data_IF_530612319713
#
_entry.id   IF_530612319713
#
_cell.length_a   1.000
_cell.length_b   1.000
_cell.length_c   1.000
_cell.angle_alpha   90.00
_cell.angle_beta   90.00
_cell.angle_gamma   90.00
#
_symmetry.space_group_name_H-M   'P 1'
#
loop_
_entity.id
_entity.type
_entity.pdbx_description
1 polymer ?
#
# COMPACT_ATOMS: atom_id res chain seq x y z
N UNK A 1 -9.17 7.90 -69.75
CA UNK A 1 -8.48 8.59 -68.32
C UNK A 1 -8.29 7.69 -66.96
N UNK A 2 -7.37 7.47 -66.32
CA UNK A 2 -7.37 6.57 -65.56
C UNK A 2 -7.56 6.86 -64.25
N UNK A 3 -8.74 6.20 -63.88
CA UNK A 3 -9.40 6.52 -62.09
C UNK A 3 -8.24 5.86 -61.53
N UNK A 4 -7.19 6.85 -60.46
CA UNK A 4 -6.67 6.38 -59.62
C UNK A 4 -7.49 6.12 -58.27
N UNK A 5 -7.95 5.16 -57.56
CA UNK A 5 -8.19 4.52 -56.42
C UNK A 5 -7.41 4.85 -55.10
N UNK A 6 -6.76 5.37 -54.88
CA UNK A 6 -5.94 5.21 -53.87
C UNK A 6 -6.20 4.49 -52.40
N UNK A 7 -6.15 3.23 -52.47
CA UNK A 7 -6.47 2.59 -51.09
C UNK A 7 -5.57 2.79 -49.94
N UNK A 8 -6.54 3.56 -49.38
CA UNK A 8 -5.81 4.33 -47.63
C UNK A 8 -5.80 2.91 -46.99
N UNK A 9 -4.65 2.07 -46.66
CA UNK A 9 -4.54 1.10 -45.74
C UNK A 9 -4.51 1.65 -44.32
N UNK A 10 -5.72 1.79 -43.49
CA UNK A 10 -5.63 1.66 -41.86
C UNK A 10 -4.73 0.87 -41.27
N UNK A 11 -3.08 1.27 -41.32
CA UNK A 11 -2.42 1.03 -40.38
C UNK A 11 -3.41 0.55 -39.23
N UNK A 12 -4.32 -0.42 -39.14
CA UNK A 12 -4.92 -0.51 -37.19
C UNK A 12 -3.75 -0.92 -36.55
N UNK A 13 -2.84 -0.19 -35.98
CA UNK A 13 -2.09 -0.27 -34.71
C UNK A 13 -2.72 -1.05 -33.80
N UNK A 14 -1.84 -2.28 -33.69
CA UNK A 14 -2.50 -3.22 -32.67
C UNK A 14 -2.31 -2.31 -31.60
N UNK A 15 -3.15 -1.79 -30.80
CA UNK A 15 -3.28 -1.23 -29.82
C UNK A 15 -3.16 -2.81 -28.15
N UNK A 16 -2.04 -3.57 -28.76
CA UNK A 16 -1.90 -4.58 -27.62
C UNK A 16 -1.51 -4.54 -26.75
N UNK A 17 -1.44 -4.53 -25.29
CA UNK A 17 -1.54 -4.06 -24.26
C UNK A 17 0.10 -4.32 -23.80
N UNK A 18 0.90 -3.53 -23.62
CA UNK A 18 2.45 -3.69 -23.33
C UNK A 18 2.53 -4.80 -22.89
N UNK A 19 3.96 -5.55 -23.22
CA UNK A 19 4.11 -6.72 -22.41
C UNK A 19 4.93 -6.35 -21.29
N UNK A 20 4.33 -7.58 -20.53
CA UNK A 20 4.59 -7.68 -19.30
C UNK A 20 6.54 -7.88 -19.23
N UNK A 21 7.13 -7.00 -18.16
CA UNK A 21 8.88 -7.40 -18.11
C UNK A 21 9.45 -8.74 -17.98
N UNK A 22 9.98 -9.53 -18.51
CA UNK A 22 10.50 -10.82 -17.63
C UNK A 22 10.69 -10.79 -16.07
N UNK A 23 10.87 -9.91 -15.43
CA UNK A 23 11.58 -9.61 -14.40
C UNK A 23 10.63 -8.66 -13.78
N UNK A 24 9.62 -8.52 -13.89
CA UNK A 24 8.28 -8.15 -13.55
C UNK A 24 8.34 -6.24 -13.31
N UNK A 25 9.90 -5.70 -13.10
CA UNK A 25 10.11 -4.25 -13.55
C UNK A 25 10.30 -4.06 -14.84
N UNK A 26 9.85 -2.06 -14.83
CA UNK A 26 10.87 -1.59 -16.21
C UNK A 26 12.39 -1.44 -16.29
N UNK A 27 13.26 -2.10 -16.72
CA UNK A 27 15.00 -1.63 -16.28
C UNK A 27 15.65 -0.61 -17.60
N UNK A 28 14.38 0.68 -17.61
CA UNK A 28 14.71 1.84 -18.40
C UNK A 28 14.18 2.99 -17.69
N UNK A 29 14.63 3.84 -18.62
CA UNK A 29 13.96 5.33 -18.25
C UNK A 29 12.29 5.33 -18.29
N UNK A 30 11.57 5.79 -17.59
CA UNK A 30 9.99 5.97 -17.72
C UNK A 30 9.77 7.45 -18.12
N UNK A 31 9.52 8.46 -19.09
CA UNK A 31 9.21 9.40 -19.23
C UNK A 31 10.70 10.38 -19.12
N UNK A 32 10.10 11.44 -17.68
CA UNK A 32 11.29 11.85 -17.19
C UNK A 32 11.84 10.96 -15.82
N UNK A 33 11.57 10.03 -15.57
CA UNK A 33 12.12 9.23 -14.13
C UNK A 33 13.34 8.31 -15.15
N UNK A 34 14.68 8.19 -14.38
CA UNK A 34 15.74 7.82 -14.50
C UNK A 34 16.07 6.79 -14.07
N UNK A 35 15.82 5.01 -14.80
CA UNK A 35 16.16 4.12 -14.09
C UNK A 35 17.52 3.76 -13.44
N UNK A 36 17.94 3.12 -11.89
CA UNK A 36 19.13 3.17 -11.42
C UNK A 36 19.61 1.65 -10.72
N UNK A 37 18.08 1.24 -10.63
CA UNK A 37 18.41 0.14 -9.90
C UNK A 37 17.28 -1.08 -10.18
N UNK A 38 17.89 -2.44 -10.05
CA UNK A 38 16.80 -3.40 -10.03
C UNK A 38 17.82 -4.19 -9.15
N UNK A 39 16.44 -4.72 -8.21
CA UNK A 39 16.65 -5.52 -7.11
C UNK A 39 15.92 -6.91 -7.45
N UNK A 40 16.02 -7.83 -7.51
CA UNK A 40 14.99 -9.88 -7.64
C UNK A 40 16.16 -10.25 -7.62
N UNK A 41 15.55 -11.96 -7.36
CA UNK A 41 14.56 -11.97 -6.52
C UNK A 41 14.59 -11.65 -5.37
N UNK A 42 13.67 -11.03 -4.62
CA UNK A 42 13.24 -10.72 -2.91
C UNK A 42 11.86 -11.44 -2.23
N UNK A 43 12.91 -11.34 -1.39
CA UNK A 43 11.52 -12.82 -0.59
C UNK A 43 10.55 -12.01 0.58
N UNK A 44 10.69 -10.83 0.05
CA UNK A 44 10.20 -9.58 0.68
C UNK A 44 8.67 -9.15 0.33
N UNK A 45 7.38 -10.42 0.58
CA UNK A 45 6.23 -10.51 0.35
C UNK A 45 5.15 -10.09 1.02
N UNK A 46 5.19 -8.39 1.08
CA UNK A 46 3.92 -8.01 2.10
C UNK A 46 2.85 -8.82 1.60
N UNK A 47 2.56 -9.25 0.18
CA UNK A 47 0.86 -9.81 0.23
C UNK A 47 1.12 -10.92 0.52
N UNK A 48 0.64 -11.37 1.60
CA UNK A 48 0.60 -13.03 1.67
C UNK A 48 -0.29 -14.06 1.24
N UNK A 49 -0.27 -15.19 0.79
CA UNK A 49 -1.69 -15.51 -0.10
C UNK A 49 -1.00 -17.24 0.53
N UNK A 50 -1.69 -17.85 1.15
CA UNK A 50 -1.60 -19.44 1.49
C UNK A 50 -1.67 -20.04 0.54
N UNK A 51 -0.20 -21.11 0.79
CA UNK A 51 -0.15 -22.14 -0.51
C UNK A 51 0.40 -21.52 -2.18
N UNK A 52 0.57 -20.50 -2.09
CA UNK A 52 0.74 -20.09 -3.94
C UNK A 52 2.33 -18.71 -3.35
N UNK A 53 3.11 -19.20 -3.71
CA UNK A 53 4.75 -18.93 -3.80
C UNK A 53 5.00 -17.75 -4.14
N UNK A 54 5.58 -16.78 -4.37
CA UNK A 54 6.04 -15.66 -4.51
C UNK A 54 7.52 -15.08 -4.61
N UNK A 55 7.73 -14.28 -5.81
CA UNK A 55 8.87 -13.61 -5.90
C UNK A 55 8.73 -11.84 -6.11
N UNK A 56 9.31 -11.43 -5.30
CA UNK A 56 9.18 -9.81 -5.84
C UNK A 56 10.31 -9.34 -6.59
N UNK A 57 10.07 -8.39 -7.27
CA UNK A 57 10.81 -7.70 -8.30
C UNK A 57 10.84 -6.25 -8.24
N UNK A 58 11.77 -5.43 -7.99
CA UNK A 58 11.88 -4.18 -7.38
C UNK A 58 12.58 -3.37 -8.87
N UNK A 59 12.57 -2.15 -8.95
CA UNK A 59 12.90 -1.17 -9.51
C UNK A 59 13.09 0.24 -8.87
N UNK A 60 14.37 1.31 -8.86
CA UNK A 60 14.30 2.44 -8.74
C UNK A 60 14.11 3.50 -9.51
N UNK A 61 13.42 4.56 -9.69
CA UNK A 61 13.87 5.61 -10.53
C UNK A 61 14.15 6.70 -9.75
N UNK A 62 14.85 8.21 -10.51
CA UNK A 62 15.10 8.97 -10.03
C UNK A 62 14.93 9.89 -11.25
N UNK A 63 14.24 11.42 -10.37
CA UNK A 63 14.00 12.49 -11.73
C UNK A 63 15.22 12.87 -12.17
N UNK A 64 15.21 13.14 -13.81
CA UNK A 64 16.36 13.64 -14.55
C UNK A 64 16.65 15.16 -13.92
N UNK A 65 15.50 15.85 -13.53
CA UNK A 65 16.43 16.98 -12.68
C UNK A 65 17.28 16.67 -11.32
N UNK A 66 16.81 15.45 -11.03
CA UNK A 66 17.99 15.32 -9.65
C UNK A 66 19.27 14.83 -9.81
N UNK A 67 19.32 14.03 -11.06
CA UNK A 67 20.26 13.53 -12.01
C UNK A 67 21.23 14.81 -12.51
N UNK A 68 20.65 16.05 -13.29
CA UNK A 68 21.21 17.41 -13.12
C UNK A 68 21.72 17.71 -12.72
N UNK A 69 21.06 17.88 -10.96
CA UNK A 69 21.48 18.42 -10.26
C UNK A 69 22.36 17.88 -9.44
N UNK A 70 23.15 16.30 -9.30
CA UNK A 70 23.63 15.94 -8.55
C UNK A 70 23.36 15.32 -7.49
N UNK A 71 22.07 15.68 -6.34
CA UNK A 71 21.72 15.87 -5.90
C UNK A 71 20.22 14.82 -5.76
N UNK A 72 19.80 13.98 -5.20
CA UNK A 72 18.41 12.98 -5.10
C UNK A 72 18.18 13.37 -3.19
N UNK A 73 17.14 14.04 -3.47
CA UNK A 73 15.95 14.19 -2.64
C UNK A 73 14.68 12.97 -2.61
N UNK A 74 14.65 12.96 -1.25
CA UNK A 74 13.34 12.02 -1.43
C UNK A 74 11.98 12.31 -2.27
N UNK A 75 11.72 13.10 -2.34
CA UNK A 75 10.81 13.50 -3.66
C UNK A 75 10.87 13.28 -5.21
N UNK A 76 12.79 13.20 -5.46
CA UNK A 76 13.16 12.64 -6.33
C UNK A 76 12.95 11.23 -6.29
N UNK A 77 12.92 10.16 -5.61
CA UNK A 77 13.10 8.84 -5.56
C UNK A 77 11.45 8.37 -5.79
N UNK A 78 11.18 7.65 -6.59
CA UNK A 78 10.21 6.13 -6.48
C UNK A 78 10.69 5.22 -6.84
N UNK A 79 10.43 4.13 -6.19
CA UNK A 79 10.03 2.92 -6.05
C UNK A 79 9.19 2.09 -7.09
N UNK A 80 9.32 0.85 -7.57
CA UNK A 80 8.63 0.43 -7.99
C UNK A 80 8.31 -1.48 -7.57
N UNK A 81 8.01 -1.87 -7.29
CA UNK A 81 7.59 -3.23 -6.88
C UNK A 81 6.28 -4.12 -7.62
N UNK A 82 6.94 -5.34 -7.98
CA UNK A 82 6.12 -6.31 -8.96
C UNK A 82 6.21 -7.50 -7.91
N UNK A 83 5.43 -7.93 -7.27
CA UNK A 83 5.19 -9.36 -6.62
C UNK A 83 4.57 -10.28 -7.61
N UNK A 84 5.47 -11.86 -8.31
CA UNK A 84 4.50 -12.32 -8.74
C UNK A 84 4.56 -13.76 -8.10
N UNK A 85 3.31 -13.99 -8.15
CA UNK A 85 2.90 -15.17 -7.60
C UNK A 85 2.86 -16.33 -8.15
N UNK A 86 2.71 -17.91 -7.96
CA UNK A 86 2.83 -18.53 -8.60
C UNK A 86 1.38 -19.29 -9.46
N UNK A 87 0.10 -18.68 -9.16
CA UNK A 87 -1.40 -18.59 -9.17
C UNK A 87 -1.67 -17.55 -9.29
N UNK A 88 -2.93 -17.10 -9.69
CA UNK A 88 -3.89 -15.87 -9.26
C UNK A 88 -4.86 -16.05 -8.43
N UNK A 89 -5.13 -16.97 -7.45
CA UNK A 89 -5.77 -17.10 -6.95
C UNK A 89 -5.94 -17.16 -5.60
N UNK A 90 -6.70 -16.15 -4.76
CA UNK A 90 -6.24 -15.73 -3.59
C UNK A 90 -5.27 -14.06 -3.39
N UNK A 91 -5.14 -13.80 -4.86
CA UNK A 91 -4.55 -12.49 -4.91
C UNK A 91 -4.80 -11.13 -4.49
N UNK A 92 -6.06 -11.23 -4.98
CA UNK A 92 -6.99 -9.69 -5.19
C UNK A 92 -7.70 -9.72 -3.88
N UNK A 93 -7.72 -11.03 -3.20
CA UNK A 93 -8.01 -11.39 -2.02
C UNK A 93 -7.49 -11.08 -0.38
N UNK A 94 -6.40 -11.15 -0.66
CA UNK A 94 -5.21 -10.99 -0.10
C UNK A 94 -4.62 -9.70 -0.16
N UNK A 95 -4.67 -8.70 -1.03
CA UNK A 95 -4.50 -7.59 -1.35
C UNK A 95 -5.34 -6.86 -0.44
N UNK A 96 -6.51 -7.00 -0.02
CA UNK A 96 -7.71 -5.96 -0.15
C UNK A 96 -7.97 -6.42 1.65
N UNK A 97 -7.28 -7.77 2.26
CA UNK A 97 -6.96 -7.93 3.46
C UNK A 97 -6.23 -6.73 4.33
N UNK A 98 -4.71 -6.91 3.67
CA UNK A 98 -3.67 -5.82 3.64
C UNK A 98 -4.04 -4.74 3.80
N UNK A 99 -4.93 -4.09 2.57
CA UNK A 99 -5.21 -2.59 2.67
C UNK A 99 -6.20 -2.30 3.32
N UNK A 100 -7.36 -3.26 4.43
CA UNK A 100 -7.98 -2.92 5.47
C UNK A 100 -7.19 -2.79 6.64
N UNK A 101 -6.16 -3.78 6.56
CA UNK A 101 -5.53 -4.10 7.73
C UNK A 101 -4.93 -2.60 7.98
N UNK A 102 -4.18 -2.47 6.53
CA UNK A 102 -3.53 -0.95 6.81
C UNK A 102 -4.40 0.72 7.11
N UNK A 103 -5.54 0.00 6.68
CA UNK A 103 -6.83 1.41 6.86
C UNK A 103 -6.81 1.30 8.88
N UNK A 104 -7.05 0.55 9.38
CA UNK A 104 -6.90 -0.02 10.78
C UNK A 104 -6.12 0.35 11.65
N UNK A 105 -4.85 0.51 11.04
CA UNK A 105 -3.60 1.29 11.35
C UNK A 105 -3.55 2.79 11.68
N UNK A 106 -3.02 3.12 12.70
CA UNK A 106 -3.48 4.60 13.24
C UNK A 106 -2.20 5.40 12.61
N UNK A 107 -1.23 4.90 11.84
CA UNK A 107 -0.12 5.27 10.72
C UNK A 107 -0.91 5.57 9.54
N UNK A 108 -1.36 5.11 9.32
CA UNK A 108 -1.78 5.14 7.54
C UNK A 108 -3.29 5.34 7.45
N UNK A 109 -3.23 6.34 5.95
CA UNK A 109 -4.56 6.47 5.57
C UNK A 109 -4.56 5.65 4.32
N UNK A 110 -5.54 4.81 4.23
CA UNK A 110 -5.58 4.14 2.94
C UNK A 110 -7.53 4.25 1.91
N UNK A 111 -7.13 4.34 0.87
CA UNK A 111 -8.08 5.36 -0.16
C UNK A 111 -7.92 4.23 -1.28
N UNK A 112 -9.34 3.98 -2.50
CA UNK A 112 -9.93 3.80 -3.12
C UNK A 112 -9.53 5.25 -4.14
N UNK A 113 -8.60 5.14 -5.21
CA UNK A 113 -8.34 5.85 -6.19
C UNK A 113 -8.44 5.33 -7.98
N UNK A 114 -8.60 6.39 -8.69
CA UNK A 114 -8.74 6.06 -10.09
C UNK A 114 -7.49 6.79 -10.69
N UNK A 115 -6.79 6.36 -11.45
CA UNK A 115 -5.54 6.54 -12.45
C UNK A 115 -5.50 6.15 -13.53
N UNK A 116 -5.59 6.48 -14.81
CA UNK A 116 -5.63 5.86 -15.91
C UNK A 116 -6.62 5.06 -16.30
N UNK A 117 -7.76 5.62 -15.60
CA UNK A 117 -8.91 4.47 -15.43
C UNK A 117 -9.03 3.14 -14.70
N UNK A 118 -8.13 2.94 -14.27
CA UNK A 118 -8.10 1.76 -13.25
C UNK A 118 -8.39 2.05 -11.93
N UNK A 119 -8.76 1.05 -11.22
CA UNK A 119 -8.89 1.34 -9.48
C UNK A 119 -7.53 1.04 -8.95
N UNK A 120 -7.21 1.67 -8.02
CA UNK A 120 -6.09 1.01 -7.68
C UNK A 120 -5.92 1.50 -5.80
N UNK A 121 -5.36 1.14 -5.01
CA UNK A 121 -5.49 1.79 -3.54
C UNK A 121 -3.85 2.61 -3.07
N UNK A 122 -4.17 4.06 -2.79
CA UNK A 122 -3.49 4.87 -2.14
C UNK A 122 -3.41 4.64 -0.83
N UNK A 123 -2.32 4.43 -0.15
CA UNK A 123 -1.45 4.26 1.02
C UNK A 123 -0.63 5.77 1.23
N UNK A 124 -1.64 6.81 2.34
CA UNK A 124 -0.15 7.19 2.70
C UNK A 124 0.02 7.71 4.04
N UNK A 125 1.08 7.57 4.71
CA UNK A 125 1.35 7.73 6.34
C UNK A 125 2.45 7.33 6.53
N UNK A 126 2.94 7.72 7.63
CA UNK A 126 4.19 7.49 8.71
C UNK A 126 5.80 7.81 7.38
N UNK A 127 4.97 9.42 6.78
CA UNK A 127 5.74 9.92 5.41
C UNK A 127 6.05 8.84 4.40
N UNK A 128 5.93 8.87 3.98
CA UNK A 128 5.43 7.73 2.92
C UNK A 128 4.32 7.44 2.08
N UNK A 129 4.45 7.80 0.44
CA UNK A 129 3.30 7.11 -0.07
C UNK A 129 3.49 6.40 -1.22
N UNK A 130 1.81 5.23 -1.42
CA UNK A 130 2.17 4.16 -1.53
C UNK A 130 1.04 3.67 -2.78
N UNK A 131 1.04 3.26 -4.40
CA UNK A 131 -0.19 3.06 -4.74
C UNK A 131 0.21 1.65 -5.33
N UNK A 132 -1.13 0.72 -4.73
CA UNK A 132 -1.19 -0.60 -5.05
C UNK A 132 -2.52 -1.42 -5.61
N UNK A 133 -1.99 -2.41 -6.40
CA UNK A 133 -3.48 -3.15 -7.08
C UNK A 133 -2.57 -4.91 -7.55
N UNK A 134 -3.91 -5.63 -7.24
CA UNK A 134 -3.69 -6.79 -8.12
C UNK A 134 -3.70 -6.94 -9.51
N UNK A 135 -2.90 -7.48 -10.12
CA UNK A 135 -3.27 -7.64 -11.45
C UNK A 135 -3.01 -8.85 -12.04
N UNK A 136 -3.88 -9.83 -12.27
CA UNK A 136 -3.96 -11.68 -12.64
C UNK A 136 -2.68 -12.21 -11.22
N UNK A 137 -2.31 -12.94 -11.69
CA UNK A 137 -1.11 -13.28 -10.75
C UNK A 137 0.11 -12.60 -10.10
N UNK A 138 -0.25 -11.22 -10.51
CA UNK A 138 0.95 -9.84 -10.06
C UNK A 138 -0.04 -8.77 -8.93
N UNK A 139 0.85 -8.38 -7.71
CA UNK A 139 0.65 -7.66 -6.98
C UNK A 139 1.50 -6.43 -7.55
N UNK A 140 1.31 -5.05 -7.66
CA UNK A 140 2.12 -3.55 -8.36
C UNK A 140 2.29 -3.26 -6.92
N UNK A 141 3.14 -2.26 -6.99
CA UNK A 141 3.11 -1.48 -5.61
C UNK A 141 4.29 -0.32 -6.06
N UNK A 142 3.35 0.89 -6.09
CA UNK A 142 4.79 2.17 -6.62
C UNK A 142 4.40 3.36 -5.75
N UNK A 143 5.65 3.79 -5.31
CA UNK A 143 6.08 5.02 -4.50
C UNK A 143 7.06 5.12 -3.44
N UNK A 144 6.99 5.72 -2.24
CA UNK A 144 8.67 6.06 -1.69
C UNK A 144 8.79 6.74 -0.42
N UNK A 145 9.58 6.29 0.40
CA UNK A 145 9.67 7.23 1.33
C UNK A 145 9.79 8.72 1.47
N UNK A 146 9.59 9.65 2.18
CA UNK A 146 9.66 11.15 1.97
C UNK A 146 8.99 11.93 1.05
N UNK A 147 7.45 10.65 0.65
CA UNK A 147 6.92 11.41 -0.25
C UNK A 147 5.76 11.85 0.20
N UNK A 148 4.55 13.08 -0.32
CA UNK A 148 3.49 12.84 0.40
C UNK A 148 2.56 11.91 -1.17
N UNK A 149 2.84 12.13 -2.18
CA UNK A 149 2.40 11.53 -3.39
C UNK A 149 2.78 10.87 -4.56
N UNK A 150 2.20 10.38 -4.99
CA UNK A 150 3.21 8.95 -5.96
C UNK A 150 2.76 9.76 -7.64
N UNK A 151 3.54 9.49 -8.19
CA UNK A 151 3.91 9.75 -9.57
C UNK A 151 2.95 9.29 -10.44
N UNK A 152 1.52 10.14 -11.03
CA UNK A 152 0.81 9.43 -12.16
C UNK A 152 1.23 9.42 -12.84
N UNK A 153 2.15 9.75 -13.66
CA UNK A 153 3.40 9.10 -15.11
C UNK A 153 3.64 7.64 -14.69
N UNK A 154 4.20 7.43 -13.05
CA UNK A 154 4.86 6.19 -13.49
C UNK A 154 3.53 4.88 -13.05
N UNK A 155 2.16 5.20 -12.80
CA UNK A 155 1.47 4.43 -12.38
C UNK A 155 1.03 3.98 -13.58
N UNK A 156 0.74 5.36 -14.05
CA UNK A 156 -0.14 4.98 -15.97
C UNK A 156 0.72 4.06 -16.47
N UNK A 157 2.05 4.19 -16.64
CA UNK A 157 3.24 3.46 -17.33
C UNK A 157 3.20 2.17 -16.90
N UNK A 158 3.07 1.76 -15.58
CA UNK A 158 2.71 0.37 -14.94
C UNK A 158 1.34 -0.55 -15.16
N UNK A 159 0.02 0.46 -15.26
CA UNK A 159 -1.43 -0.21 -15.04
C UNK A 159 -1.31 -0.42 -16.78
N UNK A 160 -0.85 0.43 -17.52
CA UNK A 160 -0.64 -0.38 -19.11
C UNK A 160 -0.29 -1.88 -19.42
N UNK A 161 0.51 -2.26 -18.53
CA UNK A 161 1.29 -3.44 -18.52
C UNK A 161 0.53 -4.41 -17.64
N UNK A 162 -0.11 -4.24 -16.39
CA UNK A 162 -0.50 -4.71 -15.09
C UNK A 162 -2.16 -3.68 -14.79
N UNK A 163 -3.16 -4.47 -15.19
CA UNK A 163 -4.66 -3.79 -15.57
C UNK A 163 -4.87 -4.41 -14.46
N UNK A 164 -5.61 -3.43 -13.37
CA UNK A 164 -6.33 -3.36 -12.05
C UNK A 164 -7.03 -4.51 -12.23
N UNK A 165 -7.10 -5.28 -10.94
CA UNK A 165 -8.50 -6.34 -11.04
C UNK A 165 -9.13 -6.32 -9.83
N UNK A 166 -9.01 -4.50 -9.61
CA UNK A 166 -9.40 -4.76 -7.81
C UNK A 166 -10.83 -3.61 -8.28
N UNK A 167 -12.02 -4.63 -7.34
CA UNK A 167 -13.39 -4.42 -7.57
C UNK A 167 -13.36 -2.71 -6.23
N UNK A 168 -14.43 -2.62 -7.11
CA UNK A 168 -15.03 -1.33 -6.33
C UNK A 168 -15.81 -1.16 -5.09
N UNK A 169 -15.21 -0.58 -4.17
CA UNK A 169 -15.93 -0.68 -2.59
C UNK A 169 -14.88 -2.35 -1.93
N UNK A 170 -13.66 -2.26 -2.46
CA UNK A 170 -12.72 -3.18 -2.07
C UNK A 170 -12.32 -2.22 -0.45
N UNK A 171 -12.34 -1.28 0.31
CA UNK A 171 -12.26 -0.80 1.88
C UNK A 171 -13.18 -1.54 2.41
N UNK A 172 -14.76 -1.18 1.73
CA UNK A 172 -15.86 -1.29 2.61
C UNK A 172 -16.72 -2.46 2.47
N UNK A 173 -16.50 -3.36 1.27
CA UNK A 173 -17.28 -4.47 0.95
C UNK A 173 -17.10 -5.51 1.38
N UNK A 174 -17.66 -6.46 0.62
CA UNK A 174 -17.76 -8.01 1.02
C UNK A 174 -16.08 -8.10 0.32
N UNK A 175 -15.70 -9.21 0.86
CA UNK A 175 -13.99 -9.62 0.86
C UNK A 175 -13.80 -10.29 -0.51
N UNK A 176 -13.69 -10.34 -1.81
CA UNK A 176 -13.66 -11.08 -2.56
C UNK A 176 -13.10 -12.52 -2.88
N UNK A 177 -13.41 -13.40 -3.71
CA UNK A 177 -13.70 -14.80 -3.49
C UNK A 177 -12.31 -15.09 -3.38
N UNK A 178 -11.99 -16.35 -2.26
CA UNK A 178 -10.76 -16.70 -2.02
C UNK A 178 -10.36 -18.07 -1.12
N UNK A 179 -9.61 -18.69 -0.92
CA UNK A 179 -8.99 -20.33 -0.65
C UNK A 179 -9.39 -20.10 1.02
N UNK A 180 -9.62 -18.90 1.60
CA UNK A 180 -9.40 -18.86 3.16
C UNK A 180 -11.05 -18.72 3.54
N UNK A 181 -12.08 -18.84 2.17
CA UNK A 181 -13.85 -19.03 2.19
C UNK A 181 -14.15 -20.64 2.51
N UNK A 182 -12.89 -21.19 2.17
CA UNK A 182 -12.67 -22.94 2.70
C UNK A 182 -13.33 -23.36 3.86
N UNK A 183 -13.91 -23.68 4.85
CA UNK A 183 -13.68 -23.97 6.10
C UNK A 183 -12.36 -24.66 5.82
N UNK A 184 -11.24 -24.23 7.07
CA UNK A 184 -10.07 -24.67 7.00
C UNK A 184 -9.91 -26.04 7.28
N UNK A 185 -9.87 -26.75 5.78
CA UNK A 185 -9.40 -28.15 5.88
C UNK A 185 -8.18 -28.65 7.15
N UNK A 186 -8.72 -28.75 8.59
CA UNK A 186 -7.95 -29.06 9.21
C UNK A 186 -6.74 -29.92 8.68
N UNK A 187 -5.92 -29.80 7.96
CA UNK A 187 -4.20 -30.23 7.85
C UNK A 187 -3.95 -29.98 9.71
N UNK A 188 -4.41 -31.14 10.34
CA UNK A 188 -3.62 -31.49 11.29
C UNK A 188 -2.43 -31.60 10.78
N UNK A 189 -1.64 -30.23 10.85
CA UNK A 189 0.27 -30.28 10.84
C UNK A 189 0.28 -31.55 12.25
N UNK A 190 0.59 -32.80 11.31
CA UNK A 190 0.93 -33.75 11.74
C UNK A 190 2.30 -33.09 12.75
N UNK A 191 2.00 -33.23 14.24
CA UNK A 191 3.31 -32.48 14.66
C UNK A 191 4.72 -33.66 14.49
N UNK A 192 5.67 -33.15 13.96
CA UNK A 192 6.82 -33.57 13.34
C UNK A 192 6.86 -35.11 14.92
N UNK A 193 7.02 -36.05 14.79
CA UNK A 193 7.41 -36.92 15.64
C UNK A 193 8.58 -36.78 16.45
N UNK A 194 8.75 -36.21 17.52
CA UNK A 194 9.53 -35.71 18.47
C UNK A 194 11.23 -36.61 18.46
N UNK A 195 11.81 -35.83 17.58
CA UNK A 195 13.40 -36.54 18.00
C UNK A 195 13.92 -36.83 19.42
N UNK A 196 13.93 -38.41 19.62
CA UNK A 196 14.32 -38.64 20.69
C UNK A 196 16.01 -38.19 21.26
N UNK A 197 16.36 -37.90 20.49
CA UNK A 197 18.47 -37.14 20.28
C UNK A 197 18.24 -35.72 20.23
N UNK A 198 16.91 -34.89 19.93
CA UNK A 198 17.34 -33.58 20.16
C UNK A 198 17.44 -33.18 21.64
N UNK A 199 18.12 -32.69 21.75
CA UNK A 199 18.38 -31.71 23.14
C UNK A 199 17.48 -31.60 23.90
N UNK A 200 17.22 -32.26 24.79
CA UNK A 200 15.99 -31.78 26.18
C UNK A 200 16.03 -30.38 26.02
N UNK A 201 14.87 -29.12 26.38
CA UNK A 201 15.25 -28.30 26.93
C UNK A 201 15.69 -27.85 27.92
N UNK A 202 16.63 -27.21 28.63
CA UNK A 202 17.08 -27.28 30.05
C UNK A 202 16.24 -27.01 31.19
N UNK A 203 14.72 -27.17 30.64
CA UNK A 203 13.59 -25.99 31.43
C UNK A 203 14.13 -26.86 33.07
N UNK A 204 14.00 -27.64 33.07
CA UNK A 204 14.72 -28.51 34.59
C UNK A 204 15.74 -27.58 35.46
N UNK A 205 16.58 -27.13 34.34
CA UNK A 205 17.82 -26.17 35.08
C UNK A 205 17.48 -24.66 34.95
N UNK A 206 16.62 -24.62 34.13
CA UNK A 206 15.93 -22.91 34.36
C UNK A 206 15.71 -22.15 35.83
N UNK A 207 16.36 -21.43 35.90
CA UNK A 207 16.20 -20.52 37.16
C UNK A 207 15.69 -19.26 36.69
N UNK A 208 14.34 -18.93 37.22
CA UNK A 208 13.53 -18.08 36.50
C UNK A 208 14.22 -16.74 36.81
N UNK A 209 14.65 -16.98 38.34
CA UNK A 209 15.31 -16.01 38.80
C UNK A 209 16.65 -14.85 39.02
N UNK A 210 17.42 -15.96 37.60
CA UNK A 210 18.52 -15.32 37.00
C UNK A 210 18.14 -14.71 35.66
N UNK A 211 16.95 -14.82 35.37
CA UNK A 211 16.58 -14.00 33.84
C UNK A 211 16.09 -12.82 34.55
N UNK A 212 16.99 -11.76 34.71
CA UNK A 212 16.33 -10.25 34.76
C UNK A 212 15.66 -10.04 33.29
N UNK A 213 15.02 -10.01 33.30
CA UNK A 213 14.28 -9.30 32.13
C UNK A 213 14.15 -8.25 32.07
N UNK A 214 14.39 -7.50 31.07
CA UNK A 214 14.52 -6.06 30.90
C UNK A 214 13.60 -5.36 31.69
N UNK A 215 13.27 -4.39 32.90
CA UNK A 215 12.03 -3.58 32.65
C UNK A 215 10.98 -2.63 31.92
N UNK A 216 10.17 -2.93 31.17
CA UNK A 216 9.40 -2.49 30.25
C UNK A 216 9.37 -1.08 30.79
N UNK A 217 9.01 0.10 30.60
CA UNK A 217 8.92 1.53 30.87
C UNK A 217 7.87 1.82 31.61
N UNK A 218 7.51 0.83 32.53
CA UNK A 218 6.32 0.81 33.46
C UNK A 218 6.64 0.26 34.92
N UNK A 219 7.86 0.45 35.46
CA UNK A 219 8.25 0.24 36.37
C UNK A 219 7.93 1.02 37.39
N UNK A 220 6.53 0.23 37.92
CA UNK A 220 5.74 0.74 39.69
C UNK A 220 6.30 -0.93 39.89
N UNK A 221 6.91 -0.87 41.22
CA UNK A 221 6.93 -2.08 41.93
C UNK A 221 5.94 -2.48 42.89
N UNK A 222 5.18 -3.65 42.73
CA UNK A 222 4.66 -3.98 43.53
C UNK A 222 5.18 -4.62 44.92
N UNK A 223 5.06 -3.59 45.74
CA UNK A 223 5.94 -4.37 46.93
C UNK A 223 5.19 -4.94 47.96
N UNK A 224 4.54 -6.37 48.51
CA UNK A 224 3.90 -5.95 49.94
C UNK A 224 2.66 -5.51 50.54
N UNK A 225 1.79 -6.22 50.74
CA UNK A 225 0.47 -6.74 51.51
C UNK A 225 -0.18 -8.30 51.38
N UNK A 226 0.22 -9.19 52.29
CA UNK A 226 -0.72 -9.96 52.94
C UNK A 226 -1.94 -9.65 53.71
N UNK A 227 -3.10 -9.95 53.98
CA UNK A 227 -3.90 -9.43 55.03
C UNK A 227 -5.42 -9.61 54.76
N UNK A 228 -5.58 -10.96 55.10
CA UNK A 228 -7.00 -11.37 55.71
C UNK A 228 -8.15 -11.24 55.18
N UNK A 229 -9.18 -12.17 54.89
CA UNK A 229 -10.31 -12.10 54.53
C UNK A 229 -11.60 -11.44 55.30
N UNK A 230 -12.23 -10.83 55.26
CA UNK A 230 -13.85 -10.74 55.77
C UNK A 230 -14.88 -10.34 54.56
N UNK A 231 -15.93 -10.95 54.55
CA UNK A 231 -17.26 -11.04 54.12
C UNK A 231 -17.80 -9.76 54.50
N UNK A 232 -18.16 -8.85 53.80
CA UNK A 232 -20.08 -9.08 53.94
C UNK A 232 -20.78 -7.44 52.95
N UNK A 233 -21.54 -8.12 52.12
CA UNK A 233 -22.72 -7.78 51.80
C UNK A 233 -23.46 -6.24 51.46
N UNK A 234 -23.80 -6.18 50.12
CA UNK A 234 -24.63 -5.54 49.85
C UNK A 234 -24.58 -3.78 49.52
N UNK A 235 -25.31 -3.47 48.85
CA UNK A 235 -25.94 -1.99 48.99
C UNK A 235 -25.27 -1.13 48.26
N UNK A 236 -26.25 -0.80 46.74
CA UNK A 236 -27.08 0.22 46.25
C UNK A 236 -25.94 1.75 45.70
N UNK A 237 -26.95 2.29 44.56
CA UNK A 237 -27.42 3.66 44.33
C UNK A 237 -26.27 4.29 43.15
N UNK A 238 -27.05 4.14 42.73
CA UNK A 238 -26.54 5.54 41.34
C UNK A 238 -27.32 6.99 41.73
N UNK A 239 -26.69 8.22 41.93
CA UNK A 239 -27.49 8.71 41.23
C UNK A 239 -27.00 9.63 40.04
N UNK A 240 -27.94 9.90 39.28
CA UNK A 240 -27.64 10.63 37.75
C UNK A 240 -27.48 12.21 38.21
N UNK A 241 -27.74 13.25 37.23
CA UNK A 241 -26.85 14.11 36.89
C UNK A 241 -26.95 15.55 36.85
N UNK A 242 -26.00 16.54 36.83
CA UNK A 242 -26.42 17.87 36.75
C UNK A 242 -26.24 18.00 35.42
N UNK A 243 -27.30 18.62 35.25
CA UNK A 243 -27.78 19.85 33.58
C UNK A 243 -27.11 21.16 34.61
N UNK A 244 -26.79 22.06 33.41
CA UNK A 244 -26.44 23.49 34.06
C UNK A 244 -25.06 23.95 33.48
N UNK A 245 -24.60 24.80 32.45
CA UNK A 245 -24.72 26.09 32.76
C UNK A 245 -24.47 26.44 30.69
N UNK A 246 -25.79 26.49 30.29
CA UNK A 246 -25.96 28.11 29.28
C UNK A 246 -24.66 28.22 28.67
N UNK A 247 -24.65 28.10 27.29
CA UNK A 247 -24.89 29.41 25.75
C UNK A 247 -23.66 29.93 25.55
N UNK A 248 -23.70 30.51 24.13
CA UNK A 248 -22.34 30.03 23.09
C UNK A 248 -21.85 31.57 22.81
N UNK A 249 -20.76 31.78 22.15
CA UNK A 249 -19.75 32.73 21.28
C UNK A 249 -19.92 32.43 20.08
N UNK A 250 -20.70 32.93 18.99
CA UNK A 250 -20.76 33.06 17.53
C UNK A 250 -19.30 33.71 17.35
N UNK A 251 -18.86 33.08 16.25
CA UNK A 251 -17.46 33.79 15.38
C UNK A 251 -17.87 33.28 13.93
N UNK A 252 -18.69 34.29 13.44
CA UNK A 252 -18.32 34.69 12.12
C UNK A 252 -17.34 34.10 10.98
N UNK A 253 -18.32 33.68 10.40
CA UNK A 253 -17.84 33.33 8.37
C UNK A 253 -17.23 34.78 7.79
N UNK A 254 -15.87 34.94 7.38
CA UNK A 254 -15.60 36.00 6.55
C UNK A 254 -15.05 35.29 5.22
N UNK A 255 -15.85 36.10 4.21
CA UNK A 255 -15.84 35.93 2.71
C UNK A 255 -14.98 36.16 1.97
N UNK A 256 -13.56 35.24 1.38
CA UNK A 256 -12.49 35.85 0.36
C UNK A 256 -13.24 35.46 -0.66
N UNK A 257 -13.44 36.55 -1.19
CA UNK A 257 -13.86 36.64 -2.67
C UNK A 257 -12.47 35.75 -3.74
N UNK A 258 -12.87 35.32 -4.97
CA UNK A 258 -11.84 34.51 -5.76
C UNK A 258 -11.07 36.04 -6.85
N UNK A 259 -9.79 36.16 -6.85
CA UNK A 259 -9.26 37.31 -7.53
C UNK A 259 -9.30 36.83 -9.03
N UNK A 260 -10.15 37.64 -9.72
CA UNK A 260 -9.78 37.67 -11.38
C UNK A 260 -8.82 38.12 -11.91
N UNK A 261 -7.72 37.90 -12.91
CA UNK A 261 -6.64 38.05 -13.71
C UNK A 261 -5.84 37.06 -14.43
N UNK A 262 -5.86 37.18 -15.68
CA UNK A 262 -5.64 37.73 -16.69
C UNK A 262 -5.46 37.03 -18.11
N UNK A 263 -6.34 37.48 -18.68
CA UNK A 263 -5.92 35.92 -20.07
C UNK A 263 -4.92 36.97 -21.17
N UNK A 264 -3.93 36.70 -21.07
CA UNK A 264 -2.89 36.47 -21.94
C UNK A 264 -3.06 36.35 -23.46
N UNK A 265 -3.41 37.45 -24.47
CA UNK A 265 -3.53 37.83 -26.01
C UNK A 265 -2.70 36.98 -26.46
N UNK A 266 -1.96 35.62 -26.83
CA UNK A 266 -1.39 35.35 -27.78
C UNK A 266 -1.19 36.02 -29.09
N UNK A 267 -0.39 36.96 -29.32
CA UNK A 267 -0.26 37.44 -30.82
C UNK A 267 -0.20 35.91 -31.66
N UNK A 268 -0.64 36.51 -33.01
CA UNK A 268 -0.32 35.05 -34.00
C UNK A 268 0.61 35.50 -34.88
N UNK A 269 1.88 34.80 -34.94
CA UNK A 269 3.04 34.96 -36.09
C UNK A 269 2.32 35.53 -37.33
N UNK A 270 3.44 36.20 -38.32
CA UNK A 270 3.01 36.88 -39.53
C UNK A 270 3.63 35.72 -40.42
N UNK A 271 2.62 35.70 -41.34
CA UNK A 271 2.82 34.81 -42.77
C UNK A 271 4.14 35.29 -43.74
N UNK A 272 4.52 34.08 -43.81
CA UNK A 272 5.74 34.71 -44.79
C UNK A 272 5.44 34.90 -46.07
N UNK A 273 5.55 36.04 -46.75
CA UNK A 273 5.51 37.05 -48.13
C UNK A 273 6.38 35.62 -49.11
N UNK A 274 5.55 35.78 -50.46
CA UNK A 274 5.98 34.92 -51.91
C UNK A 274 8.07 35.09 -51.84
#
# INVERSE_FOLDING_TARGET
MRALLAWVLLVSACGGQPPIPRRGVVEADVGSWKFRRFQGPLLDVEVWVEGNKAEAYSASYVTADAEKRGHIDDKDLVNVSVTRYQTADGVVRATVKLARRLAQDSGYQVEEDKIAGARLLSITGRGEAWVMWPSNQHVVKVGARGRSDVPKSMVEYYVDRYPSQLPGGSLEGPLPPGRDDTPARSRKLEKPEYDPNNPRPDAEHYDPSKVVLPDGPDGKAAKDSGGEATDDAAGSAAPRPSEDDARPAKAKSDNAKPAKSKKRRTKPPASPDR
#
